data_IF_232539589434
#
_entry.id   IF_232539589434
#
_cell.length_a   1.000
_cell.length_b   1.000
_cell.length_c   1.000
_cell.angle_alpha   90.00
_cell.angle_beta   90.00
_cell.angle_gamma   90.00
#
_symmetry.space_group_name_H-M   'P 1'
#
loop_
_entity.id
_entity.type
_entity.pdbx_description
1 polymer ?
#
# COMPACT_ATOMS: atom_id res chain seq x y z
N UNK A 1 -4.41 14.66 10.73
CA UNK A 1 -3.97 14.43 12.16
C UNK A 1 -4.74 13.04 12.82
N UNK A 2 -4.44 12.10 13.15
CA UNK A 2 -4.98 10.76 13.81
C UNK A 2 -5.41 11.37 15.07
N UNK A 3 -6.36 11.01 15.84
CA UNK A 3 -6.55 11.75 17.26
C UNK A 3 -5.70 10.48 18.25
N UNK A 4 -5.03 11.01 19.52
CA UNK A 4 -4.80 10.20 20.13
C UNK A 4 -5.12 9.08 20.58
N UNK A 5 -4.38 7.86 20.16
CA UNK A 5 -4.92 6.36 20.56
C UNK A 5 -5.54 6.38 19.17
N UNK A 6 -5.50 6.81 18.21
CA UNK A 6 -6.37 6.73 16.99
C UNK A 6 -5.93 5.51 16.05
N UNK A 7 -6.13 4.83 15.36
CA UNK A 7 -5.38 3.99 14.15
C UNK A 7 -6.18 4.32 12.80
N UNK A 8 -4.36 4.25 12.14
CA UNK A 8 -5.03 3.99 10.86
C UNK A 8 -4.89 3.11 9.92
N UNK A 9 -6.14 3.80 9.25
CA UNK A 9 -6.32 2.51 8.01
C UNK A 9 -5.86 2.39 6.88
N UNK A 10 -4.89 1.59 6.15
CA UNK A 10 -4.19 2.39 5.11
C UNK A 10 -4.21 0.91 3.78
N UNK A 11 -5.59 1.34 3.08
CA UNK A 11 -5.24 0.20 2.05
C UNK A 11 -4.70 0.83 1.07
N UNK A 12 -4.12 0.15 -0.04
CA UNK A 12 -3.46 0.27 -1.06
C UNK A 12 -2.90 -0.17 -2.15
N UNK A 13 -3.04 -0.02 -3.36
CA UNK A 13 -2.67 -1.52 -4.38
C UNK A 13 -0.73 -1.59 -4.16
N UNK A 14 -0.52 -2.71 -4.32
CA UNK A 14 0.85 -3.06 -4.10
C UNK A 14 1.12 -4.25 -4.92
N UNK A 15 0.60 -3.76 -6.46
CA UNK A 15 0.79 -5.00 -7.68
C UNK A 15 1.91 -4.53 -8.62
N UNK A 16 3.23 -4.14 -7.73
CA UNK A 16 3.96 -3.93 -8.37
C UNK A 16 5.41 -4.70 -8.44
N UNK A 17 5.23 -5.68 -7.43
CA UNK A 17 5.67 -6.72 -7.04
C UNK A 17 5.84 -8.33 -8.27
N UNK A 18 4.62 -8.31 -9.43
CA UNK A 18 4.20 -9.40 -10.02
C UNK A 18 4.53 -8.65 -11.77
N UNK A 19 4.42 -9.87 -12.71
CA UNK A 19 4.74 -9.41 -14.03
C UNK A 19 3.36 -8.89 -14.16
N UNK A 20 2.21 -9.43 -14.27
CA UNK A 20 0.94 -9.36 -14.30
C UNK A 20 0.20 -8.21 -13.64
N UNK A 21 1.13 -7.70 -12.34
CA UNK A 21 0.58 -6.01 -11.80
C UNK A 21 1.32 -5.27 -12.33
N UNK A 22 2.32 -4.97 -12.85
CA UNK A 22 3.19 -4.40 -13.69
C UNK A 22 2.78 -4.20 -14.99
N UNK A 23 2.37 -5.09 -15.91
CA UNK A 23 1.05 -5.24 -17.11
C UNK A 23 0.12 -4.18 -17.06
N UNK A 24 -0.69 -4.62 -15.82
CA UNK A 24 -1.80 -3.59 -15.75
C UNK A 24 -1.47 -2.57 -15.21
N UNK A 25 -0.46 -1.75 -14.44
CA UNK A 25 -0.09 -0.37 -13.97
C UNK A 25 0.08 -0.04 -15.20
N UNK A 26 0.84 -0.45 -16.22
CA UNK A 26 1.26 0.22 -17.66
C UNK A 26 0.39 0.40 -18.93
N UNK A 27 -0.75 0.13 -18.63
CA UNK A 27 -2.21 -0.08 -19.12
C UNK A 27 -3.04 0.82 -18.67
N UNK A 28 -2.64 1.26 -17.10
CA UNK A 28 -3.57 2.10 -16.30
C UNK A 28 -2.79 3.26 -17.22
N UNK A 29 -1.57 3.90 -16.90
CA UNK A 29 -0.73 4.71 -17.64
C UNK A 29 -0.91 4.69 -18.58
N UNK A 30 -1.10 3.86 -19.84
CA UNK A 30 -1.43 4.38 -21.01
C UNK A 30 -2.90 5.24 -21.45
N UNK A 31 -3.68 5.05 -20.44
CA UNK A 31 -5.38 5.23 -20.40
C UNK A 31 -5.18 6.71 -19.86
N UNK A 32 -3.39 7.74 -19.41
CA UNK A 32 -3.63 8.73 -18.67
C UNK A 32 -3.65 8.79 -17.42
N UNK A 33 -4.53 7.59 -16.72
CA UNK A 33 -4.03 6.90 -14.81
C UNK A 33 -2.60 7.39 -14.61
N UNK A 34 -2.43 8.49 -13.86
CA UNK A 34 -1.28 8.73 -12.87
C UNK A 34 -1.00 7.69 -11.94
N UNK A 35 -0.02 6.59 -12.13
CA UNK A 35 0.15 6.10 -10.71
C UNK A 35 1.44 6.69 -10.37
N UNK A 36 1.69 7.10 -9.11
CA UNK A 36 2.25 8.00 -8.45
C UNK A 36 3.50 7.51 -7.87
N UNK A 37 3.36 6.53 -7.26
CA UNK A 37 3.88 5.24 -6.26
C UNK A 37 3.78 3.71 -6.87
N UNK A 38 4.43 3.29 -7.46
CA UNK A 38 4.53 1.56 -7.47
C UNK A 38 5.03 0.53 -6.49
N UNK A 39 4.51 0.13 -5.72
CA UNK A 39 4.64 -0.80 -4.44
C UNK A 39 4.69 -2.16 -4.57
N UNK A 40 5.49 -2.75 -3.82
CA UNK A 40 5.10 -4.13 -3.77
C UNK A 40 4.32 -3.97 -2.24
N UNK A 41 3.85 -4.81 -1.68
CA UNK A 41 3.64 -5.11 -0.51
C UNK A 41 4.52 -5.07 0.67
N UNK A 42 5.88 -5.46 0.73
CA UNK A 42 6.89 -5.23 2.05
C UNK A 42 7.33 -3.72 2.09
N UNK A 43 7.35 -3.01 0.53
CA UNK A 43 8.09 -1.57 0.44
C UNK A 43 6.80 -0.93 0.77
N UNK A 44 4.98 -0.88 0.97
CA UNK A 44 4.45 -0.23 1.00
C UNK A 44 4.72 0.29 2.70
N UNK A 45 4.59 -1.18 3.57
CA UNK A 45 4.36 -1.76 5.18
C UNK A 45 5.71 -0.76 5.62
N UNK A 46 7.17 -1.22 4.70
CA UNK A 46 8.33 -0.36 4.97
C UNK A 46 8.47 0.83 5.24
N UNK A 47 7.62 1.90 4.15
CA UNK A 47 6.97 2.83 4.29
C UNK A 47 6.51 3.65 5.35
N UNK A 48 5.51 2.80 6.22
CA UNK A 48 4.78 3.26 6.64
C UNK A 48 5.67 3.29 7.71
N UNK A 49 5.84 2.03 8.65
CA UNK A 49 7.07 1.80 9.67
C UNK A 49 8.21 3.19 9.50
N UNK A 50 8.87 3.59 8.17
CA UNK A 50 9.84 4.27 8.61
C UNK A 50 8.95 5.75 8.75
N UNK A 51 7.72 5.89 8.30
CA UNK A 51 7.12 7.21 8.45
C UNK A 51 6.51 7.61 9.57
N UNK A 52 6.76 6.58 10.64
CA UNK A 52 6.38 6.71 12.27
C UNK A 52 5.30 5.90 12.65
N UNK A 53 4.74 5.12 11.70
CA UNK A 53 3.61 3.58 12.24
C UNK A 53 4.22 3.13 12.81
N UNK A 54 3.97 1.85 13.50
CA UNK A 54 3.91 0.32 14.06
C UNK A 54 2.68 -0.44 13.37
N UNK A 55 3.02 -1.51 12.49
CA UNK A 55 2.24 -2.16 11.99
C UNK A 55 1.44 -2.84 12.99
N UNK A 56 0.31 -2.74 13.29
CA UNK A 56 -0.81 -3.78 14.62
C UNK A 56 -1.09 -5.07 13.67
N UNK A 57 -1.80 -4.66 12.34
CA UNK A 57 -2.19 -5.35 11.72
C UNK A 57 -2.07 -5.65 9.73
N UNK A 58 -2.16 -6.46 9.10
CA UNK A 58 -2.04 -6.58 7.68
C UNK A 58 -2.57 -7.84 6.55
N UNK A 59 -2.99 -7.21 5.88
CA UNK A 59 -3.34 -8.45 4.97
C UNK A 59 -3.39 -8.23 3.82
N UNK A 60 -2.82 -8.75 3.30
CA UNK A 60 -2.79 -8.66 1.48
C UNK A 60 -3.74 -9.68 0.88
N UNK A 61 -4.55 -8.83 -0.48
CA UNK A 61 -5.86 -9.34 -1.14
C UNK A 61 -4.93 -9.35 -2.81
N UNK A 62 -5.21 -10.86 -2.95
CA UNK A 62 -4.77 -11.26 -4.34
C UNK A 62 -6.06 -10.57 -5.36
N UNK A 63 -5.56 -10.72 -6.76
CA UNK A 63 -6.68 -10.23 -7.58
C UNK A 63 -6.10 -9.92 -8.81
N UNK A 64 -7.14 -9.23 -9.36
CA UNK A 64 -6.44 -8.17 -10.55
C UNK A 64 -5.26 -7.13 -10.38
N UNK A 65 -5.27 -6.06 -9.23
CA UNK A 65 -4.93 -5.71 -8.90
C UNK A 65 -4.39 -6.04 -7.28
N UNK A 66 -3.10 -6.41 -6.81
CA UNK A 66 -2.97 -6.77 -5.48
C UNK A 66 -2.96 -5.62 -4.67
N UNK A 67 -3.72 -5.86 -3.85
CA UNK A 67 -4.26 -4.95 -2.72
C UNK A 67 -3.39 -4.99 -1.14
N UNK A 68 -2.81 -4.02 -0.21
CA UNK A 68 -2.46 -4.37 0.91
C UNK A 68 -3.12 -3.48 1.69
N UNK A 69 -3.64 -3.97 2.96
CA UNK A 69 -4.78 -3.65 4.04
C UNK A 69 -3.58 -3.27 4.82
N UNK A 70 -3.06 -2.32 5.90
CA UNK A 70 -2.78 -2.29 7.42
C UNK A 70 -3.34 -1.15 8.14
N UNK A 71 -3.62 -1.85 8.81
CA UNK A 71 -3.64 -0.97 10.30
C UNK A 71 -2.60 -1.00 11.27
N UNK A 72 -2.45 0.86 11.39
CA UNK A 72 -0.81 1.05 11.83
C UNK A 72 -1.29 1.90 13.26
N UNK A 73 -0.60 2.58 14.10
CA UNK A 73 -0.67 3.16 15.37
C UNK A 73 0.15 4.12 14.93
N UNK A 74 0.44 5.66 15.55
CA UNK A 74 1.49 6.41 15.90
C UNK A 74 2.49 5.24 16.63
N UNK A 75 4.04 5.58 16.51
CA UNK A 75 5.20 4.73 17.03
C UNK A 75 5.20 5.90 18.47
N UNK A 76 5.25 5.29 19.49
CA UNK A 76 5.17 6.08 20.78
C UNK A 76 7.01 6.52 20.41
#
# INVERSE_FOLDING_TARGET
MLKPGGILIAPTFTAAGSLSGRMRIRFMELSGFKVFYKWTPQGYLDFLEENGFEIVRRKTFDGGLKLTYAEARVKP
#
